data_IF_872442189004
#
_entry.id   IF_872442189004
#
_cell.length_a   1.000
_cell.length_b   1.000
_cell.length_c   1.000
_cell.angle_alpha   90.00
_cell.angle_beta   90.00
_cell.angle_gamma   90.00
#
_symmetry.space_group_name_H-M   'P 1'
#
loop_
_entity.id
_entity.type
_entity.pdbx_description
1 polymer ?
#
# COMPACT_ATOMS: atom_id res chain seq x y z
N UNK A 1 -5.30 -16.81 18.13
CA UNK A 1 -4.73 -16.09 16.77
C UNK A 1 -4.23 -14.54 17.83
N UNK A 2 -2.76 -15.06 17.30
CA UNK A 2 -1.90 -14.08 18.31
C UNK A 2 -2.47 -12.57 17.63
N UNK A 3 -2.86 -11.60 18.67
CA UNK A 3 -3.05 -10.05 18.64
C UNK A 3 -1.48 -9.62 18.39
N UNK A 4 -1.89 -8.53 17.61
CA UNK A 4 -0.14 -8.27 17.27
C UNK A 4 0.14 -7.40 18.24
N UNK A 5 1.45 -7.20 18.69
CA UNK A 5 1.65 -6.42 19.98
C UNK A 5 1.82 -5.15 19.49
N UNK A 6 1.24 -4.27 20.01
CA UNK A 6 0.93 -2.40 20.38
C UNK A 6 2.09 -2.00 19.55
N UNK A 7 3.27 -2.07 19.95
CA UNK A 7 4.85 -1.63 19.72
C UNK A 7 5.05 -1.85 18.44
N UNK A 8 5.00 -3.31 18.10
CA UNK A 8 4.85 -3.87 16.30
C UNK A 8 4.06 -2.78 15.30
N UNK A 9 2.89 -2.85 16.03
CA UNK A 9 1.59 -2.53 15.00
C UNK A 9 2.12 -1.02 15.11
N UNK A 10 2.61 -0.26 15.44
CA UNK A 10 3.31 1.74 15.42
C UNK A 10 4.24 1.71 14.80
N UNK A 11 4.97 0.36 14.70
CA UNK A 11 5.96 0.37 13.67
C UNK A 11 5.66 0.23 12.65
N UNK A 12 4.95 -0.21 12.03
CA UNK A 12 4.08 -1.22 10.96
C UNK A 12 3.39 -0.19 10.33
N UNK A 13 2.66 0.89 11.53
CA UNK A 13 1.90 1.75 10.56
C UNK A 13 2.63 3.19 10.09
N UNK A 14 3.54 3.17 11.49
CA UNK A 14 4.84 4.31 10.87
C UNK A 14 5.67 3.95 9.56
N UNK A 15 5.67 3.13 9.03
CA UNK A 15 6.52 2.56 7.81
C UNK A 15 5.62 2.38 6.80
N UNK A 16 4.36 1.86 6.96
CA UNK A 16 2.95 1.68 5.90
C UNK A 16 2.51 3.12 5.35
N UNK A 17 2.54 4.52 6.31
CA UNK A 17 1.95 5.74 6.34
C UNK A 17 3.44 6.10 5.71
N UNK A 18 4.59 6.21 6.04
CA UNK A 18 5.81 6.45 4.88
C UNK A 18 5.83 6.06 3.18
N UNK A 19 5.42 4.54 2.94
CA UNK A 19 5.84 4.37 1.92
C UNK A 19 4.19 4.56 1.09
N UNK A 20 3.09 4.39 1.53
CA UNK A 20 2.29 4.94 1.32
C UNK A 20 1.90 6.34 0.81
N UNK A 21 2.90 7.07 0.15
CA UNK A 21 3.36 8.44 0.00
C UNK A 21 1.82 9.21 -1.01
N UNK A 22 0.84 8.38 -1.17
CA UNK A 22 -0.07 9.33 -1.99
C UNK A 22 -1.34 9.14 -0.58
N UNK A 23 -2.22 10.30 -0.93
CA UNK A 23 -2.86 10.82 -0.42
C UNK A 23 -4.47 9.90 -0.46
N UNK A 24 -5.66 9.60 0.53
CA UNK A 24 -6.42 8.91 0.24
C UNK A 24 -7.68 9.14 -0.75
N UNK A 25 -7.48 10.35 -1.72
CA UNK A 25 -7.81 11.37 -2.05
C UNK A 25 -7.37 10.55 -3.90
N UNK A 26 -5.65 10.64 -3.59
CA UNK A 26 -4.95 10.88 -4.77
C UNK A 26 -5.43 9.28 -5.18
N UNK A 27 -4.91 8.68 -4.22
CA UNK A 27 -5.22 7.26 -4.73
C UNK A 27 -6.65 6.84 -4.82
N UNK A 28 -7.69 7.51 -4.70
CA UNK A 28 -9.28 7.19 -4.94
C UNK A 28 -9.67 7.61 -6.53
N UNK A 29 -8.72 9.00 -6.88
CA UNK A 29 -8.91 9.18 -8.11
C UNK A 29 -8.38 8.35 -9.13
N UNK A 30 -6.53 7.94 -8.57
CA UNK A 30 -6.15 6.59 -9.59
C UNK A 30 -6.91 5.07 -9.64
N UNK A 31 -7.77 5.08 -8.86
CA UNK A 31 -8.38 3.50 -8.80
C UNK A 31 -9.61 3.69 -9.60
N UNK A 32 -9.92 5.02 -10.14
CA UNK A 32 -11.03 5.05 -10.89
C UNK A 32 -10.29 5.05 -12.12
N UNK A 33 -9.54 5.32 -12.60
CA UNK A 33 -9.36 5.40 -14.23
C UNK A 33 -8.20 4.39 -14.43
N UNK A 34 -7.94 3.65 -13.23
CA UNK A 34 -7.27 2.36 -13.50
C UNK A 34 -7.52 0.88 -14.22
N UNK A 35 -8.50 0.83 -14.30
CA UNK A 35 -9.27 -0.35 -15.17
C UNK A 35 -9.86 -1.05 -14.33
N UNK A 36 -10.06 -2.80 -14.44
CA UNK A 36 -10.36 -3.67 -13.91
C UNK A 36 -9.42 -4.68 -13.73
N UNK A 37 -7.94 -3.80 -13.44
CA UNK A 37 -7.01 -4.88 -12.53
C UNK A 37 -7.05 -5.38 -11.42
N UNK A 38 -6.82 -6.82 -11.00
CA UNK A 38 -6.28 -7.38 -9.87
C UNK A 38 -5.85 -6.21 -8.79
N UNK A 39 -4.93 -5.58 -9.32
CA UNK A 39 -4.11 -4.31 -8.32
C UNK A 39 -5.10 -3.43 -7.71
N UNK A 40 -6.56 -3.44 -8.44
CA UNK A 40 -7.31 -2.74 -7.84
C UNK A 40 -8.13 -2.96 -6.71
N UNK A 41 -8.05 -4.31 -6.37
CA UNK A 41 -8.85 -4.80 -5.14
C UNK A 41 -7.41 -4.78 -3.81
N UNK A 42 -6.74 -4.88 -4.13
CA UNK A 42 -5.30 -4.37 -3.22
C UNK A 42 -5.71 -3.07 -2.65
N UNK A 43 -5.64 -1.89 -4.06
CA UNK A 43 -5.95 -0.61 -3.99
C UNK A 43 -7.11 0.03 -2.89
N UNK A 44 -7.75 -0.52 -3.27
CA UNK A 44 -9.30 -0.75 -2.73
C UNK A 44 -8.91 -0.62 -0.79
N UNK A 45 -8.44 -1.90 -0.74
CA UNK A 45 -7.89 -2.42 0.69
C UNK A 45 -6.91 -1.39 1.16
N UNK A 46 -6.28 -0.89 0.43
CA UNK A 46 -5.03 0.01 0.93
C UNK A 46 -5.87 1.57 1.15
N UNK A 47 -7.38 1.90 0.25
CA UNK A 47 -7.69 3.26 0.55
C UNK A 47 -8.41 3.08 1.75
N UNK A 48 -8.84 1.95 2.18
CA UNK A 48 -10.01 1.59 3.60
C UNK A 48 -8.89 2.06 4.23
N UNK A 49 -7.86 1.05 4.73
CA UNK A 49 -6.89 1.32 5.66
C UNK A 49 -6.05 3.00 5.81
N UNK A 50 -5.65 3.36 4.81
CA UNK A 50 -5.60 5.36 4.92
C UNK A 50 -7.15 5.84 5.66
N UNK A 51 -8.07 5.66 5.23
CA UNK A 51 -9.68 6.05 6.12
C UNK A 51 -9.73 5.45 7.25
N UNK A 52 -8.81 4.53 8.29
CA UNK A 52 -8.77 4.26 9.33
C UNK A 52 -7.74 4.77 10.62
N UNK A 53 -8.27 5.01 11.80
CA UNK A 53 -7.51 5.40 12.56
C UNK A 53 -6.81 4.30 13.51
N UNK A 54 -4.93 4.49 13.62
CA UNK A 54 -4.41 3.33 13.56
C UNK A 54 -4.92 2.28 14.77
N UNK A 55 -5.99 2.84 15.92
CA UNK A 55 -6.68 1.81 16.94
C UNK A 55 -7.61 0.80 16.31
N UNK A 56 -8.60 1.36 15.32
CA UNK A 56 -8.86 0.45 14.23
C UNK A 56 -8.56 -0.82 13.18
N UNK A 57 -7.28 -0.49 13.31
CA UNK A 57 -6.44 -1.45 12.76
C UNK A 57 -6.52 -2.94 12.75
N UNK A 58 -7.32 -4.22 11.92
CA UNK A 58 -7.32 -5.51 12.22
C UNK A 58 -5.88 -6.20 12.12
N UNK A 59 -6.41 -7.32 12.60
CA UNK A 59 -4.65 -8.09 11.87
C UNK A 59 -4.45 -8.30 10.84
N UNK A 60 -5.87 -7.91 9.84
CA UNK A 60 -5.62 -8.66 8.11
C UNK A 60 -5.45 -7.07 7.24
N UNK A 61 -5.55 -6.22 7.93
CA UNK A 61 -4.93 -4.73 7.39
C UNK A 61 -3.73 -5.20 7.63
N UNK A 62 -2.53 -4.98 9.18
CA UNK A 62 -1.18 -5.16 8.85
C UNK A 62 -0.79 -6.38 8.10
N UNK A 63 -1.70 -7.36 7.91
CA UNK A 63 -1.13 -8.42 6.89
C UNK A 63 -1.11 -7.69 5.61
N UNK A 64 -1.77 -7.08 4.70
CA UNK A 64 -2.18 -6.35 3.77
C UNK A 64 -0.80 -4.83 4.35
N UNK A 65 -0.64 -4.17 5.55
CA UNK A 65 0.39 -3.66 5.22
C UNK A 65 1.97 -4.03 5.20
N UNK A 66 1.98 -5.20 5.97
CA UNK A 66 3.30 -5.43 5.55
C UNK A 66 3.89 -6.22 3.86
N UNK A 67 2.56 -6.75 3.26
CA UNK A 67 2.75 -7.16 1.56
C UNK A 67 2.70 -6.09 1.08
N UNK A 68 2.20 -4.98 1.37
CA UNK A 68 2.21 -3.49 0.79
C UNK A 68 4.11 -3.25 0.97
N UNK A 69 4.22 -2.95 1.75
CA UNK A 69 5.68 -2.68 2.13
C UNK A 69 6.56 -3.32 1.37
N UNK A 70 6.23 -5.00 1.70
CA UNK A 70 7.40 -5.73 1.12
C UNK A 70 7.18 -5.54 -0.74
N UNK A 71 6.53 -5.40 -0.74
CA UNK A 71 5.97 -5.18 -2.64
C UNK A 71 6.83 -3.75 -3.07
N UNK A 72 6.83 -2.76 -2.41
CA UNK A 72 7.21 -1.54 -2.79
C UNK A 72 8.41 -1.47 -2.42
N UNK A 73 9.26 -2.01 -1.73
CA UNK A 73 10.88 -2.48 -1.09
C UNK A 73 11.41 -3.28 -2.64
N UNK A 74 10.80 -4.25 -2.93
CA UNK A 74 11.09 -5.49 -4.08
C UNK A 74 11.26 -4.58 -5.36
N UNK A 75 10.18 -3.49 -5.78
CA UNK A 75 10.17 -2.78 -6.40
C UNK A 75 11.46 -1.58 -6.56
N UNK A 76 12.18 -1.20 -5.45
CA UNK A 76 13.21 -0.50 -5.19
C UNK A 76 14.47 -0.99 -5.11
N UNK A 77 14.53 -2.29 -4.41
CA UNK A 77 15.70 -2.89 -4.61
C UNK A 77 15.81 -3.60 -5.63
N UNK A 78 15.46 -4.31 -6.31
CA UNK A 78 15.34 -4.88 -7.62
C UNK A 78 14.36 -4.78 -9.11
N UNK A 79 15.00 -3.69 -10.08
CA UNK A 79 14.09 -3.90 -10.69
C UNK A 79 13.84 -4.78 -11.77
N UNK A 80 13.26 -6.25 -11.63
CA UNK A 80 13.12 -7.07 -12.55
C UNK A 80 12.14 -6.81 -13.72
N UNK A 81 11.94 -7.66 -14.54
CA UNK A 81 11.92 -7.33 -15.99
C UNK A 81 10.72 -6.66 -16.35
N UNK A 82 9.71 -6.15 -15.76
CA UNK A 82 8.96 -4.71 -16.04
C UNK A 82 9.20 -3.38 -16.45
N UNK A 83 8.62 -2.93 -17.37
CA UNK A 83 9.31 -1.70 -17.62
C UNK A 83 9.13 -0.58 -17.01
N UNK A 84 9.51 0.90 -17.33
CA UNK A 84 9.39 1.67 -16.18
C UNK A 84 7.73 2.04 -15.97
N UNK A 85 6.96 1.85 -16.83
CA UNK A 85 5.71 2.33 -16.88
C UNK A 85 4.84 1.87 -15.87
N UNK A 86 4.88 -0.05 -16.63
CA UNK A 86 4.52 -1.37 -15.73
C UNK A 86 4.50 -1.09 -14.05
N UNK A 87 5.69 -0.97 -13.56
CA UNK A 87 6.87 -0.82 -12.45
C UNK A 87 5.40 0.42 -11.59
N UNK A 88 5.44 1.69 -12.02
CA UNK A 88 5.05 2.74 -11.70
C UNK A 88 3.44 2.60 -11.26
N UNK A 89 3.25 1.96 -12.91
CA UNK A 89 1.04 1.94 -12.54
C UNK A 89 1.18 0.65 -11.43
N UNK A 90 1.84 -0.08 -11.00
CA UNK A 90 1.57 -1.12 -10.32
C UNK A 90 1.98 -0.32 -8.45
N UNK A 91 3.11 0.48 -8.45
CA UNK A 91 3.31 1.01 -7.22
C UNK A 91 2.38 2.17 -6.90
N UNK A 92 1.61 2.46 -7.90
CA UNK A 92 0.81 3.61 -8.17
C UNK A 92 -0.82 3.11 -7.58
N UNK A 93 -1.18 1.95 -8.31
CA UNK A 93 -2.43 1.05 -7.68
C UNK A 93 -2.15 0.67 -5.90
N UNK A 94 -1.07 1.07 -5.53
CA UNK A 94 -0.88 -0.10 -4.02
C UNK A 94 -0.53 2.04 -3.54
N UNK A 95 -0.71 3.34 -3.72
CA UNK A 95 -0.60 4.33 -3.10
C UNK A 95 0.94 4.48 -3.11
N UNK A 96 1.91 4.20 -3.72
CA UNK A 96 2.88 4.64 -3.82
C UNK A 96 3.79 5.33 -4.90
N UNK A 97 3.21 6.43 -5.47
CA UNK A 97 4.20 7.24 -6.09
C UNK A 97 5.88 7.50 -6.36
N UNK A 98 6.09 7.10 -7.07
CA UNK A 98 7.67 6.66 -7.47
C UNK A 98 8.50 7.68 -7.95
N UNK A 99 7.70 8.76 -8.35
CA UNK A 99 8.36 10.37 -8.29
C UNK A 99 7.80 11.35 -7.46
N UNK A 100 7.38 10.75 -6.23
CA UNK A 100 7.63 11.72 -4.84
C UNK A 100 8.64 11.82 -4.13
#
# INVERSE_FOLDING_TARGET
MSGIDTGELDRLWAEFRGAVNMTSHELAAWLRTAGSDPAQDRGRRVLAILRKRRIDVTADDARLMREVLATVRAATTAPGGATAGERRYRLMSLGHDPLR
#
